data_IF_635023523782
#
_entry.id   IF_635023523782
#
_cell.length_a   1.000
_cell.length_b   1.000
_cell.length_c   1.000
_cell.angle_alpha   90.00
_cell.angle_beta   90.00
_cell.angle_gamma   90.00
#
_symmetry.space_group_name_H-M   'P 1'
#
loop_
_entity.id
_entity.type
_entity.pdbx_description
1 polymer ?
#
# COMPACT_ATOMS: atom_id res chain seq x y z
N UNK A 1 12.59 2.65 -10.66
CA UNK A 1 11.83 2.07 -9.13
C UNK A 1 12.47 0.88 -9.42
N UNK A 2 13.89 0.36 -8.68
CA UNK A 2 14.39 -1.00 -8.65
C UNK A 2 13.79 -1.30 -7.64
N UNK A 3 13.01 -1.81 -6.68
CA UNK A 3 12.38 -2.07 -5.32
C UNK A 3 11.02 -3.08 -6.02
N UNK A 4 10.20 -2.09 -6.98
CA UNK A 4 9.00 -2.85 -8.02
C UNK A 4 9.17 -3.74 -8.47
N UNK A 5 10.46 -4.35 -8.93
CA UNK A 5 10.83 -5.47 -9.53
C UNK A 5 11.44 -6.72 -9.05
N UNK A 6 11.66 -6.29 -7.72
CA UNK A 6 11.99 -7.37 -6.45
C UNK A 6 10.50 -7.67 -6.12
N UNK A 7 9.54 -7.00 -5.31
CA UNK A 7 8.42 -7.24 -4.51
C UNK A 7 7.48 -6.26 -5.21
N UNK A 8 6.45 -7.28 -5.97
CA UNK A 8 4.92 -5.74 -5.66
C UNK A 8 4.76 -5.43 -3.94
N UNK A 9 5.43 -5.60 -3.36
CA UNK A 9 5.05 -5.03 -1.50
C UNK A 9 5.34 -3.77 -1.06
N UNK A 10 6.89 -3.69 -2.38
CA UNK A 10 7.83 -2.42 -2.54
C UNK A 10 7.19 -1.19 -2.49
N UNK A 11 5.72 -1.30 -3.41
CA UNK A 11 5.12 -0.22 -3.52
C UNK A 11 4.29 0.88 -2.44
N UNK A 12 4.37 0.08 -1.32
CA UNK A 12 3.41 0.05 -0.05
C UNK A 12 4.42 1.02 0.91
N UNK A 13 5.79 0.76 0.51
CA UNK A 13 6.75 1.61 1.44
C UNK A 13 7.02 2.60 1.35
N UNK A 14 6.94 3.36 -0.11
CA UNK A 14 7.59 4.51 -0.98
C UNK A 14 6.27 5.42 -1.37
N UNK A 15 4.90 4.88 -1.61
CA UNK A 15 3.59 5.58 -1.80
C UNK A 15 3.85 6.68 0.00
N UNK A 16 3.35 7.82 0.13
CA UNK A 16 3.07 8.38 1.50
C UNK A 16 1.88 7.32 2.28
N UNK A 17 2.43 6.45 2.13
CA UNK A 17 1.49 5.25 3.45
C UNK A 17 1.89 5.45 4.59
N UNK A 18 1.47 6.01 5.37
CA UNK A 18 2.04 5.66 7.13
C UNK A 18 1.21 4.51 7.64
N UNK A 19 1.90 3.81 8.37
CA UNK A 19 1.40 3.03 9.15
C UNK A 19 1.18 3.82 10.66
N UNK A 20 -0.09 3.64 11.38
CA UNK A 20 0.40 4.29 12.89
C UNK A 20 -0.98 3.24 13.75
N UNK A 21 0.18 2.71 14.46
CA UNK A 21 -0.76 1.56 15.29
C UNK A 21 -0.91 0.42 14.38
N UNK A 22 -2.55 0.43 14.54
CA UNK A 22 -3.31 -0.60 13.61
C UNK A 22 -3.81 0.05 12.46
N UNK A 23 -3.79 1.72 12.14
CA UNK A 23 -4.37 2.38 10.90
C UNK A 23 -3.19 2.02 10.04
N UNK A 24 -3.45 1.98 8.74
CA UNK A 24 -3.37 2.15 7.17
C UNK A 24 -3.56 3.11 7.00
N UNK A 25 -2.17 4.19 6.38
CA UNK A 25 -3.16 5.84 5.74
C UNK A 25 -2.79 5.69 4.47
N UNK A 26 -3.16 5.92 3.49
CA UNK A 26 -3.08 5.55 1.92
C UNK A 26 -3.23 6.96 1.33
N UNK A 27 -2.29 8.03 0.76
CA UNK A 27 -2.45 9.12 -0.10
C UNK A 27 -2.73 8.68 -1.75
N UNK A 28 -3.84 8.81 -2.21
CA UNK A 28 -4.08 8.91 -3.58
C UNK A 28 -3.92 10.67 -4.36
N UNK A 29 -3.26 10.27 -5.63
CA UNK A 29 -3.36 11.43 -6.38
C UNK A 29 -4.88 12.30 -6.66
N UNK A 30 -4.63 13.48 -6.72
CA UNK A 30 -6.14 13.84 -6.33
C UNK A 30 -6.86 13.88 -8.04
N UNK A 31 -6.55 13.34 -8.61
CA UNK A 31 -7.68 13.06 -9.79
C UNK A 31 -7.93 11.83 -9.84
N UNK A 32 -8.98 11.31 -10.50
CA UNK A 32 -9.67 10.33 -10.15
C UNK A 32 -9.05 9.16 -11.18
N UNK A 33 -8.71 9.55 -12.23
CA UNK A 33 -7.99 8.29 -12.96
C UNK A 33 -6.43 7.96 -12.29
N UNK A 34 -5.76 8.86 -11.81
CA UNK A 34 -4.51 8.34 -11.28
C UNK A 34 -4.93 7.40 -9.61
N UNK A 35 -6.09 8.20 -9.13
CA UNK A 35 -6.54 7.60 -8.40
C UNK A 35 -6.55 6.03 -8.27
N UNK A 36 -7.60 5.87 -9.63
CA UNK A 36 -7.82 4.81 -9.59
C UNK A 36 -6.70 3.52 -10.41
N UNK A 37 -5.99 4.15 -11.11
CA UNK A 37 -4.48 3.15 -11.47
C UNK A 37 -4.20 2.75 -10.19
N UNK A 38 -3.34 3.98 -9.48
CA UNK A 38 -3.02 3.31 -8.00
C UNK A 38 -3.60 2.38 -7.00
N UNK A 39 -4.82 2.78 -7.17
CA UNK A 39 -5.79 1.74 -6.04
C UNK A 39 -5.46 0.20 -6.50
N UNK A 40 -6.02 -0.27 -7.85
CA UNK A 40 -5.63 -1.09 -8.46
C UNK A 40 -4.20 -2.22 -8.52
N UNK A 41 -3.58 -1.13 -8.40
CA UNK A 41 -1.99 -1.39 -8.16
C UNK A 41 -1.80 -2.09 -6.74
N UNK A 42 -2.58 -1.58 -5.83
CA UNK A 42 -2.34 -1.93 -4.49
C UNK A 42 -3.36 -2.85 -3.83
N UNK A 43 -4.94 -2.52 -4.00
CA UNK A 43 -5.78 -3.42 -3.49
C UNK A 43 -5.39 -4.92 -3.14
N UNK A 44 -4.88 -5.65 -3.68
CA UNK A 44 -4.64 -6.94 -3.82
C UNK A 44 -3.78 -7.61 -2.76
N UNK A 45 -2.90 -5.92 -2.10
CA UNK A 45 -1.98 -6.00 -0.85
C UNK A 45 -2.43 -6.04 0.14
N UNK A 46 -3.53 -5.29 -0.04
CA UNK A 46 -4.72 -4.46 1.71
C UNK A 46 -4.73 -5.59 2.49
N UNK A 47 -5.59 -6.40 2.10
CA UNK A 47 -5.64 -8.01 3.00
C UNK A 47 -4.78 -8.31 3.94
N UNK A 48 -3.36 -8.42 3.41
CA UNK A 48 -2.44 -8.65 4.02
C UNK A 48 -1.59 -7.97 4.88
N UNK A 49 -1.75 -6.39 4.62
CA UNK A 49 -1.36 -5.19 4.86
C UNK A 49 -1.66 -4.84 6.37
N UNK A 50 -3.77 -4.90 6.14
CA UNK A 50 -3.88 -5.02 7.26
C UNK A 50 -3.70 -6.14 8.33
N UNK A 51 -3.60 -7.18 7.84
CA UNK A 51 -3.02 -8.47 8.98
C UNK A 51 -1.79 -8.02 9.94
N UNK A 52 -0.65 -7.79 8.81
CA UNK A 52 0.33 -7.17 9.63
C UNK A 52 0.22 -5.96 10.56
N UNK A 53 -0.56 -4.98 9.83
CA UNK A 53 -0.58 -4.04 10.84
C UNK A 53 -1.31 -4.43 12.22
N UNK A 54 -2.29 -5.52 12.09
CA UNK A 54 -2.81 -5.82 13.36
C UNK A 54 -1.95 -6.35 14.47
N UNK A 55 -0.77 -6.94 13.88
CA UNK A 55 0.08 -7.46 14.82
C UNK A 55 0.14 -9.14 14.21
N UNK A 56 -0.58 -9.34 13.32
CA UNK A 56 -0.70 -10.93 12.79
C UNK A 56 0.48 -11.05 12.26
N UNK A 57 1.77 -11.71 12.34
CA UNK A 57 2.91 -12.27 12.22
C UNK A 57 2.56 -12.87 10.98
N UNK A 58 3.58 -13.32 10.31
CA UNK A 58 3.70 -13.89 8.44
C UNK A 58 3.13 -15.22 8.98
#
# INVERSE_FOLDING_TARGET
AYSLQKTPRAMLSRAVVMQRASTLVINLPGSEKAARENWEAIEGQLEHAVKMTAGGGH
#
